data_IF_989527000695
#
_entry.id   IF_989527000695
#
_cell.length_a   1.000
_cell.length_b   1.000
_cell.length_c   1.000
_cell.angle_alpha   90.00
_cell.angle_beta   90.00
_cell.angle_gamma   90.00
#
_symmetry.space_group_name_H-M   'P 1'
#
loop_
_entity.id
_entity.type
_entity.pdbx_description
1 polymer ?
#
# COMPACT_ATOMS: atom_id res chain seq x y z
N UNK A 1 -7.76 -2.70 -4.98
CA UNK A 1 -6.05 -2.77 -5.90
C UNK A 1 -6.15 -3.99 -6.67
N UNK A 2 -6.18 -5.42 -5.79
CA UNK A 2 -5.47 -6.45 -6.75
C UNK A 2 -6.58 -6.81 -8.16
N UNK A 3 -7.96 -6.58 -7.37
CA UNK A 3 -8.95 -6.65 -8.76
C UNK A 3 -8.70 -5.60 -9.39
N UNK A 4 -8.51 -4.64 -8.70
CA UNK A 4 -8.92 -3.67 -10.25
C UNK A 4 -7.64 -3.62 -11.45
N UNK A 5 -6.67 -4.09 -10.83
CA UNK A 5 -5.31 -4.27 -12.05
C UNK A 5 -5.38 -5.19 -12.70
N UNK A 6 -6.55 -6.47 -12.11
CA UNK A 6 -6.86 -7.61 -12.92
C UNK A 6 -7.51 -7.52 -14.18
N UNK A 7 -8.64 -6.49 -14.05
CA UNK A 7 -9.52 -6.04 -15.09
C UNK A 7 -9.31 -5.23 -15.98
N UNK A 8 -8.04 -4.79 -15.63
CA UNK A 8 -7.24 -3.72 -16.95
C UNK A 8 -7.06 -4.60 -17.86
N UNK A 9 -7.28 -4.41 -19.09
CA UNK A 9 -7.00 -5.08 -20.23
C UNK A 9 -5.10 -5.20 -20.34
N UNK A 10 -4.74 -6.29 -20.87
CA UNK A 10 -3.36 -6.44 -21.28
C UNK A 10 -2.84 -5.32 -22.19
N UNK A 11 -3.85 -5.57 -22.71
CA UNK A 11 -3.63 -4.35 -24.51
C UNK A 11 -3.94 -3.03 -24.12
N UNK A 12 -4.11 -2.44 -23.18
CA UNK A 12 -4.52 -1.28 -22.72
C UNK A 12 -2.99 -0.07 -22.51
N UNK A 13 -2.83 0.24 -22.94
CA UNK A 13 -1.98 1.46 -22.10
C UNK A 13 -1.16 1.66 -20.95
N UNK A 14 -2.59 1.76 -19.94
CA UNK A 14 -2.29 1.39 -18.44
C UNK A 14 -1.57 0.08 -17.92
N UNK A 15 -1.84 -0.82 -18.61
CA UNK A 15 -0.83 -2.10 -18.49
C UNK A 15 0.34 -2.10 -18.77
N UNK A 16 0.53 -1.43 -19.74
CA UNK A 16 2.11 -1.00 -20.85
C UNK A 16 3.19 0.07 -19.70
N UNK A 17 2.42 0.83 -19.05
CA UNK A 17 2.77 1.48 -18.41
C UNK A 17 3.19 0.94 -17.04
N UNK A 18 2.34 0.45 -16.15
CA UNK A 18 3.14 -0.56 -15.37
C UNK A 18 4.12 -1.28 -15.09
N UNK A 19 4.34 -2.36 -16.36
CA UNK A 19 5.63 -2.48 -16.75
C UNK A 19 6.53 -1.84 -16.41
N UNK A 20 6.87 -0.95 -17.58
CA UNK A 20 7.44 0.28 -17.12
C UNK A 20 8.18 1.16 -15.87
N UNK A 21 6.81 1.31 -15.31
CA UNK A 21 6.96 1.66 -13.67
C UNK A 21 7.55 0.87 -13.06
N UNK A 22 7.35 -0.37 -12.93
CA UNK A 22 8.17 -1.44 -12.39
C UNK A 22 8.78 -2.67 -13.27
N UNK A 23 10.13 -2.25 -13.02
CA UNK A 23 10.45 -3.22 -14.45
C UNK A 23 11.65 -4.55 -13.77
N UNK A 24 11.28 -4.16 -12.21
CA UNK A 24 11.21 -5.44 -11.22
C UNK A 24 10.44 -6.32 -10.96
N UNK A 25 8.91 -6.05 -11.74
CA UNK A 25 8.21 -6.83 -11.08
C UNK A 25 7.89 -8.14 -12.73
N UNK A 26 7.80 -8.97 -11.77
CA UNK A 26 7.66 -10.17 -13.28
C UNK A 26 6.02 -9.39 -13.82
N UNK A 27 6.06 -9.95 -15.22
CA UNK A 27 4.65 -9.98 -15.57
C UNK A 27 3.55 -10.58 -15.22
N UNK A 28 3.85 -11.72 -14.99
CA UNK A 28 3.21 -12.60 -14.37
C UNK A 28 2.48 -12.33 -12.99
N UNK A 29 3.28 -11.39 -11.96
CA UNK A 29 2.45 -10.49 -10.61
C UNK A 29 1.64 -9.40 -10.89
N UNK A 30 2.45 -8.33 -12.01
CA UNK A 30 1.48 -7.37 -12.57
C UNK A 30 0.05 -8.39 -12.88
N UNK A 31 -0.14 -9.25 -13.94
CA UNK A 31 -1.14 -9.70 -14.06
C UNK A 31 -2.23 -10.39 -13.53
N UNK A 32 -1.52 -10.51 -12.09
CA UNK A 32 -2.02 -10.90 -10.68
C UNK A 32 -2.59 -9.35 -10.14
N UNK A 33 -1.79 -8.48 -10.27
CA UNK A 33 -2.46 -7.32 -9.67
C UNK A 33 -1.60 -7.11 -8.22
N UNK A 34 -0.76 -7.88 -7.99
CA UNK A 34 0.25 -8.71 -6.96
C UNK A 34 1.14 -7.00 -7.10
N UNK A 35 1.11 -6.34 -5.91
CA UNK A 35 1.78 -5.16 -5.88
C UNK A 35 1.96 -5.21 -4.04
N UNK A 36 3.59 -4.30 -3.62
CA UNK A 36 3.60 -3.90 -2.22
C UNK A 36 3.36 -2.80 -2.02
N UNK A 37 3.46 -2.36 -0.76
CA UNK A 37 2.69 -1.01 -0.14
C UNK A 37 3.46 0.02 -0.68
N UNK A 38 4.68 -0.06 -1.02
CA UNK A 38 5.41 1.44 -1.18
C UNK A 38 5.08 1.69 -2.89
N UNK A 39 4.84 0.63 -3.78
CA UNK A 39 4.59 0.39 -5.13
C UNK A 39 2.65 0.85 -5.33
N UNK A 40 1.90 0.49 -4.12
CA UNK A 40 0.50 0.75 -4.06
C UNK A 40 0.28 2.76 -4.15
N UNK A 41 1.48 2.98 -2.70
CA UNK A 41 1.20 4.78 -2.24
C UNK A 41 1.54 5.07 -3.81
N UNK A 42 2.55 4.84 -4.43
CA UNK A 42 3.20 5.30 -5.29
C UNK A 42 2.14 5.94 -6.98
N UNK A 43 1.75 4.34 -7.60
CA UNK A 43 0.26 4.28 -8.04
C UNK A 43 -1.01 5.48 -7.51
N UNK A 44 -1.30 5.59 -6.17
CA UNK A 44 -2.51 6.61 -5.30
C UNK A 44 -1.84 8.08 -5.86
N UNK A 45 -0.44 8.48 -6.10
CA UNK A 45 -0.04 9.39 -6.01
C UNK A 45 0.33 9.85 -7.71
N UNK A 46 0.07 9.21 -8.31
CA UNK A 46 -0.25 8.95 -9.80
C UNK A 46 -0.95 9.21 -10.62
N UNK A 47 -0.72 10.66 -11.06
CA UNK A 47 -1.90 11.22 -11.90
C UNK A 47 -1.76 11.25 -13.30
N UNK A 48 -0.83 10.64 -13.89
CA UNK A 48 -0.28 10.05 -15.40
C UNK A 48 -1.13 8.55 -15.58
N UNK A 49 -0.87 7.83 -14.16
CA UNK A 49 -1.65 6.51 -14.16
C UNK A 49 -3.09 6.56 -14.31
N UNK A 50 -3.90 7.55 -13.61
CA UNK A 50 -5.38 8.11 -13.32
C UNK A 50 -5.95 8.10 -14.78
N UNK A 51 -5.04 8.74 -15.45
CA UNK A 51 -5.10 9.44 -16.81
C UNK A 51 -5.89 8.35 -18.06
N UNK A 52 -5.14 7.12 -17.65
CA UNK A 52 -4.96 6.27 -18.05
C UNK A 52 -5.83 5.03 -18.48
N UNK A 53 -6.56 5.05 -17.02
CA UNK A 53 -7.57 4.97 -16.63
C UNK A 53 -9.00 5.06 -17.49
N UNK A 54 -10.02 4.15 -17.92
CA UNK A 54 -11.12 4.88 -18.57
C UNK A 54 -12.57 3.80 -17.78
N UNK A 55 -13.46 4.58 -18.13
CA UNK A 55 -15.15 3.23 -17.72
C UNK A 55 -14.78 3.33 -16.32
N UNK A 56 -15.75 1.86 -16.54
CA UNK A 56 -15.44 0.87 -14.91
C UNK A 56 -14.44 1.07 -14.61
N UNK A 57 -13.18 0.58 -14.93
CA UNK A 57 -11.70 0.55 -14.44
C UNK A 57 -11.52 2.14 -14.21
N UNK A 58 -11.86 3.68 -14.21
CA UNK A 58 -11.46 4.81 -13.37
C UNK A 58 -12.16 5.03 -12.57
N UNK A 59 -13.64 4.47 -12.73
CA UNK A 59 -14.78 4.74 -11.40
C UNK A 59 -14.51 3.75 -10.17
N UNK A 60 -13.45 2.84 -10.57
CA UNK A 60 -13.36 1.52 -9.38
C UNK A 60 -12.25 1.73 -8.66
N UNK A 61 -10.90 2.58 -9.73
CA UNK A 61 -9.46 3.04 -8.99
C UNK A 61 -10.02 4.24 -7.92
N UNK A 62 -11.15 5.16 -8.78
CA UNK A 62 -11.57 6.93 -8.09
C UNK A 62 -11.98 5.80 -6.84
N UNK A 63 -13.01 5.29 -6.62
CA UNK A 63 -13.75 4.65 -5.28
C UNK A 63 -12.66 4.14 -4.32
N UNK A 64 -11.53 3.22 -4.63
CA UNK A 64 -10.78 3.15 -3.99
C UNK A 64 -9.40 4.09 -3.32
N UNK A 65 -9.20 5.09 -4.24
CA UNK A 65 -8.57 6.50 -3.21
C UNK A 65 -9.52 6.91 -2.29
N UNK A 66 -10.77 7.07 -2.55
CA UNK A 66 -11.47 7.69 -1.82
C UNK A 66 -11.58 6.58 -0.53
N UNK A 67 -11.86 5.84 -0.91
CA UNK A 67 -11.77 4.87 0.49
C UNK A 67 -10.90 4.78 1.29
N UNK A 68 -9.55 4.65 0.54
CA UNK A 68 -8.13 4.57 1.36
C UNK A 68 -8.40 5.81 2.30
N UNK A 69 -8.39 7.11 1.46
CA UNK A 69 -8.01 8.47 1.93
C UNK A 69 -8.90 8.70 2.98
N UNK A 70 -10.17 8.20 2.74
CA UNK A 70 -11.67 8.78 3.84
C UNK A 70 -11.98 7.51 4.95
N UNK A 71 -11.51 6.29 4.77
CA UNK A 71 -11.58 5.45 5.96
C UNK A 71 -10.29 4.64 6.01
N UNK A 72 -9.28 4.24 5.51
CA UNK A 72 -7.76 4.08 5.85
C UNK A 72 -7.50 4.54 6.65
N UNK A 73 -7.28 5.91 6.37
CA UNK A 73 -6.18 6.90 6.41
C UNK A 73 -5.98 7.29 7.74
N UNK A 74 -5.70 8.53 8.70
CA UNK A 74 -5.16 8.55 10.08
C UNK A 74 -6.39 9.65 10.82
N UNK A 75 -7.65 9.82 9.55
CA UNK A 75 -8.88 10.68 10.25
C UNK A 75 -10.01 9.85 8.81
N UNK A 76 -11.09 9.31 9.89
CA UNK A 76 -12.49 8.83 9.18
C UNK A 76 -12.92 9.92 8.75
N UNK A 77 -13.25 9.75 7.42
CA UNK A 77 -14.32 10.92 7.23
C UNK A 77 -15.77 10.92 7.56
N UNK A 78 -16.70 11.83 7.37
CA UNK A 78 -18.32 11.60 8.21
C UNK A 78 -18.83 10.56 7.05
N UNK A 79 -18.35 10.54 5.79
CA UNK A 79 -18.97 10.13 5.12
C UNK A 79 -18.46 8.58 4.61
N UNK A 80 -18.06 7.88 5.52
CA UNK A 80 -16.94 7.17 5.71
C UNK A 80 -18.06 5.44 4.71
N UNK A 81 -18.87 5.23 5.60
CA UNK A 81 -19.73 4.35 4.61
C UNK A 81 -19.92 4.55 3.43
N UNK A 82 -20.48 5.70 3.11
CA UNK A 82 -20.76 5.98 1.66
C UNK A 82 -19.69 5.55 0.95
N UNK A 83 -18.45 5.95 0.89
CA UNK A 83 -17.40 5.95 0.32
C UNK A 83 -17.26 4.60 0.26
N UNK A 84 -16.93 3.27 1.07
CA UNK A 84 -17.08 2.30 1.18
C UNK A 84 -17.90 1.25 0.17
N UNK A 85 -19.34 1.61 0.04
CA UNK A 85 -20.57 1.68 -0.24
C UNK A 85 -20.09 1.58 -2.29
N UNK A 86 -19.97 3.10 -2.46
CA UNK A 86 -19.17 3.56 -3.60
C UNK A 86 -18.02 2.47 -4.24
N UNK A 87 -17.24 2.00 -3.68
CA UNK A 87 -16.18 1.14 -3.47
C UNK A 87 -16.68 -0.44 -3.96
N UNK A 88 -17.35 -0.75 -3.22
CA UNK A 88 -18.48 -2.13 -3.06
C UNK A 88 -19.00 -2.04 -4.50
N UNK A 89 -20.09 -1.33 -5.19
CA UNK A 89 -20.38 -1.06 -5.89
C UNK A 89 -19.95 -1.05 -7.63
N UNK A 90 -18.46 -0.34 -7.48
CA UNK A 90 -17.62 -0.13 -8.66
C UNK A 90 -16.48 -1.44 -8.77
N UNK A 91 -16.99 -1.92 -7.93
CA UNK A 91 -15.71 -3.40 -7.77
C UNK A 91 -16.76 -4.71 -8.36
N UNK A 92 -18.04 -4.56 -8.18
CA UNK A 92 -19.15 -4.95 -8.97
C UNK A 92 -19.53 -5.02 -9.77
N UNK A 93 -19.56 -3.19 -10.40
CA UNK A 93 -19.99 -3.44 -12.43
C UNK A 93 -18.34 -4.15 -12.33
N UNK A 94 -17.38 -3.54 -12.43
CA UNK A 94 -16.08 -4.07 -12.94
C UNK A 94 -15.87 -5.74 -13.08
N UNK A 95 -17.01 -6.43 -12.74
CA UNK A 95 -17.20 -8.20 -11.73
C UNK A 95 -15.66 -8.59 -11.22
N UNK A 96 -15.52 -7.31 -10.03
CA UNK A 96 -14.80 -8.01 -9.31
C UNK A 96 -15.63 -9.20 -8.44
N UNK A 97 -14.84 -10.21 -7.88
CA UNK A 97 -15.25 -11.16 -6.75
C UNK A 97 -14.83 -9.96 -5.61
N UNK A 98 -16.32 -10.63 -4.47
CA UNK A 98 -15.96 -9.88 -3.12
C UNK A 98 -14.70 -10.92 -2.90
N UNK A 99 -13.76 -10.26 -2.29
CA UNK A 99 -12.60 -11.06 -1.12
C UNK A 99 -13.19 -10.42 0.13
N UNK A 100 -12.28 -11.66 1.07
CA UNK A 100 -12.16 -11.65 2.39
C UNK A 100 -12.40 -10.24 3.05
N UNK A 101 -10.99 -9.71 2.78
CA UNK A 101 -10.52 -8.19 2.76
C UNK A 101 -11.64 -6.89 2.37
N UNK A 102 -12.30 -7.24 1.53
CA UNK A 102 -13.34 -6.12 1.25
C UNK A 102 -15.14 -6.43 1.99
N UNK A 103 -15.64 -7.63 2.11
CA UNK A 103 -16.39 -8.54 3.15
C UNK A 103 -16.24 -7.56 4.70
N UNK A 104 -14.66 -7.67 4.88
CA UNK A 104 -14.21 -7.45 6.71
C UNK A 104 -15.16 -5.73 6.78
N UNK A 105 -14.24 -5.17 5.37
CA UNK A 105 -14.19 -3.43 5.11
C UNK A 105 -15.47 -3.36 4.59
N UNK A 106 -16.57 -3.67 4.33
CA UNK A 106 -17.92 -3.67 4.48
C UNK A 106 -18.75 -3.76 5.28
N UNK A 107 -18.93 -5.29 5.90
CA UNK A 107 -19.77 -5.66 6.85
C UNK A 107 -19.24 -5.42 8.19
N UNK A 108 -18.20 -4.85 9.00
CA UNK A 108 -17.66 -4.83 9.90
C UNK A 108 -16.77 -3.46 10.12
N UNK A 109 -17.62 -2.56 9.63
CA UNK A 109 -16.45 -0.99 9.86
C UNK A 109 -16.50 -0.22 11.20
N UNK A 110 -17.55 -0.83 12.06
CA UNK A 110 -17.54 -0.49 13.45
C UNK A 110 -16.26 -1.24 14.07
N UNK A 111 -16.04 -2.42 13.82
CA UNK A 111 -14.54 -2.39 14.47
C UNK A 111 -13.27 -1.76 13.91
N UNK A 112 -13.39 -0.94 12.92
CA UNK A 112 -12.08 -0.44 12.89
C UNK A 112 -11.74 1.07 13.41
N UNK A 113 -10.94 0.75 14.00
CA UNK A 113 -10.33 2.38 14.89
C UNK A 113 -10.78 4.01 13.85
N UNK A 114 -11.32 4.58 14.76
CA UNK A 114 -11.12 5.99 13.97
C UNK A 114 -9.45 6.38 13.20
N UNK A 115 -8.64 5.93 13.77
CA UNK A 115 -7.29 6.11 13.56
C UNK A 115 -7.14 4.99 12.75
N UNK A 116 -7.07 4.52 11.88
CA UNK A 116 -6.69 3.27 11.34
C UNK A 116 -5.07 3.28 10.69
N UNK A 117 -4.34 4.51 10.60
CA UNK A 117 -3.11 4.21 10.31
C UNK A 117 -2.19 4.35 11.52
N UNK A 118 -3.04 4.47 12.76
CA UNK A 118 -2.17 4.67 13.80
C UNK A 118 -2.09 2.90 14.42
N UNK A 119 -2.96 1.84 13.57
CA UNK A 119 -2.40 0.63 14.50
C UNK A 119 -2.24 -0.24 12.90
N UNK A 120 -1.95 0.53 11.91
CA UNK A 120 -1.15 -0.28 11.14
C UNK A 120 -0.18 -0.82 11.33
N UNK A 121 -0.16 -2.15 10.64
CA UNK A 121 1.20 -3.34 10.93
C UNK A 121 2.10 -2.61 9.75
N UNK A 122 2.49 -1.64 9.13
CA UNK A 122 3.28 -1.72 8.15
C UNK A 122 5.15 -1.57 8.78
N UNK A 123 4.85 -0.61 10.21
CA UNK A 123 5.96 -0.92 10.90
C UNK A 123 6.45 -2.28 11.08
N UNK A 124 5.56 -3.38 11.46
CA UNK A 124 5.94 -4.63 11.08
C UNK A 124 6.90 -5.04 10.00
N UNK A 125 5.94 -4.96 9.05
CA UNK A 125 6.33 -5.48 7.86
C UNK A 125 7.50 -4.63 7.53
N UNK A 126 7.62 -3.57 7.36
CA UNK A 126 9.24 -2.82 7.38
C UNK A 126 10.55 -3.15 8.22
N UNK A 127 9.93 -3.49 9.56
CA UNK A 127 10.34 -4.59 10.19
C UNK A 127 11.06 -5.59 9.88
N UNK A 128 10.39 -6.57 9.52
CA UNK A 128 10.85 -7.69 8.79
C UNK A 128 11.47 -7.62 7.35
N UNK A 129 11.23 -6.64 6.75
CA UNK A 129 12.22 -6.57 5.86
C UNK A 129 13.77 -5.99 5.90
N UNK A 130 13.72 -4.79 7.29
CA UNK A 130 15.19 -4.74 7.65
C UNK A 130 15.89 -5.99 7.96
N UNK A 131 15.13 -6.71 8.95
CA UNK A 131 15.97 -7.94 9.93
C UNK A 131 16.14 -8.82 8.91
N UNK A 132 15.53 -9.00 7.79
CA UNK A 132 15.83 -10.23 6.67
C UNK A 132 17.14 -10.26 6.31
N UNK A 133 18.03 -8.92 6.17
CA UNK A 133 19.17 -9.21 5.08
C UNK A 133 20.27 -9.47 6.92
N UNK A 134 20.33 -9.29 8.38
CA UNK A 134 20.76 -9.71 9.03
C UNK A 134 20.29 -11.10 9.17
N UNK A 135 18.94 -11.42 9.03
CA UNK A 135 18.67 -12.84 9.44
C UNK A 135 19.07 -13.85 8.17
N UNK A 136 19.54 -13.47 6.95
CA UNK A 136 20.43 -14.16 5.88
C UNK A 136 21.70 -13.81 6.28
N UNK A 137 22.26 -13.31 6.64
CA UNK A 137 23.77 -12.74 7.63
C UNK A 137 23.92 -14.33 8.82
N UNK A 138 22.94 -14.39 9.38
CA UNK A 138 22.72 -15.49 10.63
C UNK A 138 22.51 -16.92 10.05
N UNK A 139 22.24 -17.02 8.96
CA UNK A 139 21.93 -17.92 8.01
C UNK A 139 20.59 -18.92 8.85
N UNK A 140 19.67 -17.73 9.23
CA UNK A 140 18.17 -17.73 9.53
C UNK A 140 17.90 -18.30 11.31
N UNK A 141 19.25 -18.47 11.36
CA UNK A 141 19.50 -18.39 13.08
C UNK A 141 19.41 -17.58 14.24
N UNK A 142 18.19 -17.44 14.96
CA UNK A 142 17.21 -16.42 15.89
C UNK A 142 18.40 -16.39 16.82
N UNK A 143 19.41 -15.63 17.49
CA UNK A 143 19.84 -15.54 18.58
C UNK A 143 19.98 -14.13 19.16
N UNK A 144 20.76 -14.21 20.80
CA UNK A 144 20.55 -12.76 21.46
C UNK A 144 21.95 -12.02 20.39
N UNK A 145 22.69 -12.71 19.91
CA UNK A 145 24.01 -11.73 18.58
C UNK A 145 23.18 -10.86 17.44
N UNK A 146 21.98 -11.48 16.83
CA UNK A 146 21.27 -11.34 15.85
C UNK A 146 20.56 -9.87 15.72
N UNK A 147 20.10 -9.99 17.12
CA UNK A 147 18.70 -9.65 17.67
C UNK A 147 20.06 -7.94 18.33
N UNK A 148 21.01 -8.07 18.88
CA UNK A 148 22.13 -6.83 19.34
C UNK A 148 22.56 -6.81 18.39
N UNK A 149 23.07 -7.04 17.09
CA UNK A 149 23.28 -6.52 15.55
C UNK A 149 22.60 -5.88 15.11
N UNK A 150 20.89 -6.09 15.25
CA UNK A 150 20.10 -5.30 14.83
C UNK A 150 19.58 -3.79 15.33
N UNK A 151 20.00 -4.22 16.80
CA UNK A 151 19.59 -3.17 17.84
C UNK A 151 20.37 -2.05 17.51
N UNK A 152 22.02 -2.70 17.49
CA UNK A 152 22.93 -1.55 17.47
C UNK A 152 23.18 -0.82 15.89
N UNK A 153 22.76 -1.53 15.04
CA UNK A 153 22.13 -0.86 13.39
C UNK A 153 21.29 0.43 13.66
N UNK A 154 19.87 -0.11 14.62
CA UNK A 154 19.28 0.86 14.49
C UNK A 154 19.36 1.69 15.50
N UNK A 155 20.46 1.52 16.37
CA UNK A 155 21.00 2.71 17.23
C UNK A 155 21.89 3.77 16.38
N UNK A 156 22.82 3.26 15.50
CA UNK A 156 23.53 3.99 14.78
C UNK A 156 22.92 4.95 13.48
N UNK A 157 22.13 4.61 12.91
CA UNK A 157 21.00 5.02 12.12
C UNK A 157 20.32 6.31 12.27
N UNK A 158 19.80 5.48 13.99
CA UNK A 158 18.73 7.03 14.64
C UNK A 158 19.10 8.54 14.43
N UNK A 159 20.60 8.60 15.12
CA UNK A 159 20.78 10.09 15.10
C UNK A 159 21.25 10.49 13.92
N UNK A 160 21.43 10.04 12.68
CA UNK A 160 21.88 11.18 11.69
C UNK A 160 20.27 10.78 11.06
N UNK A 161 19.87 10.73 11.21
CA UNK A 161 18.09 10.89 10.67
C UNK A 161 17.58 12.57 11.35
N UNK A 162 17.70 12.14 12.84
CA UNK A 162 17.41 13.65 13.52
C UNK A 162 17.85 14.87 13.22
N UNK A 163 19.97 14.52 13.00
CA UNK A 163 20.74 15.89 12.50
C UNK A 163 20.23 16.56 10.89
N UNK A 164 19.72 15.10 10.00
CA UNK A 164 19.50 16.36 8.70
C UNK A 164 18.61 16.62 8.92
N UNK A 165 17.53 16.19 10.01
CA UNK A 165 15.63 17.16 9.68
C UNK A 165 16.25 18.57 10.84
N UNK A 166 16.91 18.74 11.26
CA UNK A 166 16.95 20.00 12.28
C UNK A 166 18.01 20.98 11.02
N UNK A 167 18.94 20.62 10.39
CA UNK A 167 19.81 21.37 9.24
C UNK A 167 19.04 21.82 8.20
N UNK A 168 17.83 21.47 7.85
CA UNK A 168 16.66 21.58 7.06
C UNK A 168 15.97 22.71 7.67
N UNK A 169 15.33 22.13 8.89
CA UNK A 169 14.65 23.56 9.41
C UNK A 169 15.55 25.17 10.00
N UNK A 170 16.78 24.64 9.75
CA UNK A 170 17.57 26.02 9.84
C UNK A 170 17.68 26.84 8.50
N UNK A 171 17.38 26.59 7.76
CA UNK A 171 17.32 27.48 6.34
C UNK A 171 16.26 27.46 5.77
N UNK A 172 14.83 27.58 5.97
CA UNK A 172 13.88 28.58 5.90
C UNK A 172 13.76 29.62 6.28
#
# INVERSE_FOLDING_TARGET
MKNSVKAINQEEAAFTYLQEKFPRLSEAKLKKGIFIGPQIRALIMDEYFEKLLQGDAKAAWDSFKFAVKGFLGNRRAQNYEELVNNLLQSYQKLGCNMSLKIHFLHSHMDFFPENCGAVSDEHGERFHQDISSIQKRYQGKWNCAMLSDYCWTLATDAPTTEYKQQAKQKNT
#
